data_IF_032037111521
#
_entry.id   IF_032037111521
#
_cell.length_a   1.000
_cell.length_b   1.000
_cell.length_c   1.000
_cell.angle_alpha   90.00
_cell.angle_beta   90.00
_cell.angle_gamma   90.00
#
_symmetry.space_group_name_H-M   'P 1'
#
loop_
_entity.id
_entity.type
_entity.pdbx_description
1 polymer ?
#
# COMPACT_ATOMS: atom_id res chain seq x y z
N UNK A 1 -7.13 22.12 -5.23
CA UNK A 1 -6.14 22.01 -5.68
C UNK A 1 -5.99 20.49 -5.67
N UNK A 2 -6.26 19.39 -6.62
CA UNK A 2 -6.61 18.32 -5.99
C UNK A 2 -5.18 17.77 -5.71
N UNK A 3 -5.44 17.16 -4.14
CA UNK A 3 -4.53 16.18 -3.71
C UNK A 3 -3.97 15.18 -4.22
N UNK A 4 -2.32 15.54 -4.24
CA UNK A 4 -2.28 14.16 -5.41
C UNK A 4 -2.00 12.70 -4.45
N UNK A 5 -2.28 11.71 -5.83
CA UNK A 5 -2.55 10.41 -5.37
C UNK A 5 -1.20 10.33 -3.84
N UNK A 6 -1.84 9.64 -2.58
CA UNK A 6 -0.82 9.19 -2.13
C UNK A 6 -1.10 7.90 -1.65
N UNK A 7 -0.44 7.09 -1.38
CA UNK A 7 -0.54 5.27 -0.63
C UNK A 7 -0.47 5.95 1.05
N UNK A 8 -2.29 5.78 1.39
CA UNK A 8 -2.91 5.72 2.89
C UNK A 8 -1.66 4.62 3.37
N UNK A 9 -1.51 4.80 4.62
CA UNK A 9 -1.33 3.45 5.31
C UNK A 9 -2.18 3.59 6.87
N UNK A 10 -3.22 3.76 6.62
CA UNK A 10 -4.21 4.05 8.03
C UNK A 10 -5.25 2.78 7.43
N UNK A 11 -5.56 1.85 8.43
CA UNK A 11 -6.60 1.10 7.96
C UNK A 11 -7.66 1.16 7.63
N UNK A 12 -8.21 2.82 7.94
CA UNK A 12 -9.43 2.85 7.92
C UNK A 12 -9.51 4.19 6.65
N UNK A 13 -8.52 4.59 6.76
CA UNK A 13 -8.18 6.19 5.53
C UNK A 13 -8.36 7.17 6.60
N UNK A 14 -7.85 7.20 7.75
CA UNK A 14 -7.49 8.41 8.67
C UNK A 14 -6.98 9.11 8.06
N UNK A 15 -5.77 9.10 7.73
CA UNK A 15 -4.72 10.00 7.42
C UNK A 15 -5.55 10.53 5.60
N UNK A 16 -6.43 9.56 4.99
CA UNK A 16 -6.83 10.14 4.17
C UNK A 16 -8.31 11.28 4.17
N UNK A 17 -8.88 11.37 5.29
CA UNK A 17 -9.73 11.96 6.07
C UNK A 17 -9.54 13.09 6.26
N UNK A 18 -7.96 13.13 7.00
CA UNK A 18 -7.65 14.54 7.34
C UNK A 18 -6.59 14.54 5.90
N UNK A 19 -5.91 14.40 5.29
CA UNK A 19 -5.57 15.23 4.16
C UNK A 19 -6.58 16.15 3.37
N UNK A 20 -7.51 15.22 3.68
CA UNK A 20 -8.96 15.87 2.51
C UNK A 20 -8.97 16.97 3.20
N UNK A 21 -9.73 17.19 4.60
CA UNK A 21 -10.55 18.14 5.27
C UNK A 21 -8.98 19.10 5.43
N UNK A 22 -7.38 19.26 5.41
CA UNK A 22 -6.59 19.96 5.42
C UNK A 22 -5.87 20.42 3.92
N UNK A 23 -6.49 20.27 2.72
CA UNK A 23 -6.72 20.31 1.65
C UNK A 23 -5.79 21.65 1.34
N UNK A 24 -6.32 22.55 2.31
CA UNK A 24 -6.54 24.33 2.38
C UNK A 24 -5.21 24.92 2.97
N UNK A 25 -4.52 23.91 3.73
CA UNK A 25 -3.99 24.16 4.72
C UNK A 25 -2.89 24.38 4.46
N UNK A 26 -1.35 25.12 4.97
CA UNK A 26 -0.08 24.98 4.39
C UNK A 26 1.02 24.57 5.46
N UNK A 27 1.41 23.24 4.88
CA UNK A 27 2.29 23.06 5.89
C UNK A 27 1.97 22.28 7.20
N UNK A 28 0.19 22.00 6.75
CA UNK A 28 0.00 21.18 8.05
C UNK A 28 0.92 20.38 9.26
N UNK A 29 0.55 20.34 10.61
CA UNK A 29 1.56 18.95 11.29
C UNK A 29 0.59 18.12 12.20
N UNK A 30 1.21 16.91 12.62
CA UNK A 30 0.26 16.15 13.26
C UNK A 30 1.03 15.52 14.75
N UNK A 31 0.78 15.20 15.44
CA UNK A 31 1.41 14.32 16.64
C UNK A 31 0.49 13.25 16.51
N UNK A 32 1.11 12.07 16.77
CA UNK A 32 0.56 10.86 17.21
C UNK A 32 1.17 9.86 18.04
N UNK A 33 0.02 10.34 19.44
CA UNK A 33 0.40 9.10 20.78
C UNK A 33 -0.13 7.91 20.67
N UNK A 34 1.08 6.84 21.20
CA UNK A 34 0.58 5.69 21.24
C UNK A 34 0.57 5.03 22.95
N UNK A 35 -0.55 4.17 23.03
CA UNK A 35 -0.21 3.63 24.24
C UNK A 35 0.30 2.57 24.23
N UNK A 36 1.57 1.94 24.66
CA UNK A 36 2.49 0.53 24.70
C UNK A 36 2.60 0.61 23.37
N UNK A 37 2.53 -0.90 22.98
CA UNK A 37 3.70 -1.58 21.65
C UNK A 37 1.94 -1.32 20.31
N UNK A 38 1.67 -0.49 20.33
CA UNK A 38 0.38 -0.13 19.63
C UNK A 38 1.32 -0.23 18.46
N UNK A 39 -0.06 -0.63 17.40
CA UNK A 39 0.43 -0.98 16.15
C UNK A 39 0.80 0.05 14.61
N UNK A 40 0.90 0.37 13.64
CA UNK A 40 1.28 1.32 12.53
C UNK A 40 0.74 2.50 13.19
N UNK A 41 1.75 3.23 12.68
CA UNK A 41 1.13 4.88 12.52
C UNK A 41 -0.17 4.68 11.49
N UNK A 42 -1.32 5.32 11.84
CA UNK A 42 -2.36 5.99 11.43
C UNK A 42 -2.11 6.62 10.24
N UNK A 43 -1.06 7.59 10.53
CA UNK A 43 -0.94 9.22 9.76
C UNK A 43 0.05 9.33 9.10
N UNK A 44 0.73 8.15 9.01
CA UNK A 44 2.31 8.37 7.66
C UNK A 44 2.31 8.22 6.44
N UNK A 45 1.06 8.04 5.76
CA UNK A 45 0.61 8.78 4.59
C UNK A 45 0.87 9.96 4.42
N UNK A 46 0.52 10.80 5.25
CA UNK A 46 1.01 12.54 5.62
C UNK A 46 1.98 12.41 4.66
N UNK A 47 2.94 12.32 5.48
CA UNK A 47 4.52 12.40 5.09
C UNK A 47 4.56 12.31 3.89
N UNK A 48 4.04 11.73 3.32
CA UNK A 48 4.14 11.28 1.62
C UNK A 48 3.95 13.00 0.75
N UNK A 49 2.79 13.37 1.33
CA UNK A 49 2.53 14.56 1.32
C UNK A 49 2.55 15.90 1.71
N UNK A 50 4.08 15.66 2.36
CA UNK A 50 4.58 17.08 3.20
C UNK A 50 4.38 17.66 4.56
N UNK A 51 3.02 16.37 5.18
CA UNK A 51 3.12 17.58 6.27
C UNK A 51 4.19 16.99 7.03
N UNK A 52 4.40 17.68 8.56
CA UNK A 52 5.01 17.62 9.30
C UNK A 52 4.71 16.17 10.68
N UNK A 53 5.32 15.25 10.84
CA UNK A 53 4.35 14.03 11.87
C UNK A 53 5.89 14.20 12.75
N UNK A 54 5.03 14.16 14.37
CA UNK A 54 6.17 12.99 15.20
C UNK A 54 5.11 12.01 15.60
N UNK A 55 5.58 11.08 16.12
CA UNK A 55 4.95 9.98 16.75
C UNK A 55 5.79 9.28 17.91
N UNK A 56 5.38 9.77 19.29
CA UNK A 56 5.08 9.17 20.39
C UNK A 56 4.51 8.15 21.04
N UNK A 57 5.33 7.33 21.56
CA UNK A 57 4.93 6.31 22.50
C UNK A 57 5.27 6.78 23.87
N UNK A 58 3.91 6.33 24.57
CA UNK A 58 3.92 6.07 26.10
C UNK A 58 3.78 5.05 26.58
N UNK A 59 4.38 4.65 27.74
CA UNK A 59 4.52 3.75 28.56
C UNK A 59 3.50 3.12 29.27
N UNK A 60 2.52 4.59 29.64
CA UNK A 60 1.31 4.59 30.44
C UNK A 60 1.33 5.90 30.33
N UNK A 61 -0.42 5.46 30.64
CA UNK A 61 -1.35 7.31 29.97
C UNK A 61 -0.88 8.49 31.35
N UNK A 62 -0.66 7.97 32.10
CA UNK A 62 0.26 9.07 33.25
C UNK A 62 0.97 9.75 33.17
N UNK A 63 2.28 8.93 32.03
CA UNK A 63 3.23 9.81 31.47
C UNK A 63 3.08 10.37 30.31
N UNK A 64 2.34 10.54 29.41
CA UNK A 64 1.46 11.15 28.24
C UNK A 64 2.15 12.93 28.08
N UNK A 65 1.44 13.46 29.41
CA UNK A 65 1.94 15.00 29.87
C UNK A 65 3.52 15.25 30.17
N UNK A 66 4.52 14.69 30.71
CA UNK A 66 5.41 14.48 30.84
C UNK A 66 6.27 14.68 29.58
N UNK A 67 5.77 13.23 28.96
CA UNK A 67 6.47 12.43 27.46
C UNK A 67 6.39 13.61 26.52
N UNK A 68 4.85 14.19 25.87
CA UNK A 68 4.34 15.97 25.82
C UNK A 68 5.08 16.76 25.67
N UNK A 69 5.25 17.21 26.97
CA UNK A 69 6.07 17.99 27.65
C UNK A 69 7.77 18.18 26.71
N UNK A 70 8.03 16.80 27.10
CA UNK A 70 9.56 17.18 26.08
C UNK A 70 9.65 17.03 24.59
N UNK A 71 8.77 16.68 23.97
CA UNK A 71 8.92 16.88 22.56
C UNK A 71 8.99 18.23 22.12
N UNK A 72 9.71 18.63 20.74
CA UNK A 72 10.11 19.71 20.04
C UNK A 72 9.38 19.84 19.24
N UNK A 73 7.73 20.14 19.58
CA UNK A 73 6.77 20.03 18.72
C UNK A 73 6.75 21.62 18.26
N UNK A 74 6.46 21.72 16.89
CA UNK A 74 6.57 23.18 16.46
C UNK A 74 5.01 24.32 16.59
N UNK A 75 4.82 25.44 16.65
CA UNK A 75 4.20 25.94 17.70
C UNK A 75 2.57 25.92 17.62
N UNK A 76 2.15 25.04 16.50
CA UNK A 76 0.90 24.81 16.73
C UNK A 76 1.26 22.87 15.98
N UNK A 77 0.38 22.21 17.07
CA UNK A 77 0.03 20.98 16.38
C UNK A 77 -1.58 21.29 15.69
N UNK A 78 -1.68 20.47 14.36
CA UNK A 78 -2.93 20.76 13.90
C UNK A 78 -4.22 19.65 13.97
N UNK A 79 -3.08 18.64 14.04
CA UNK A 79 -4.23 17.13 14.43
C UNK A 79 -3.38 16.45 15.39
N UNK A 80 -3.98 15.53 16.00
CA UNK A 80 -4.01 14.89 17.13
C UNK A 80 -4.26 13.55 16.67
N UNK A 81 -3.62 12.32 16.52
CA UNK A 81 -4.27 10.74 16.54
C UNK A 81 -3.72 10.41 17.58
N UNK A 82 -4.97 9.21 18.71
CA UNK A 82 -4.35 8.98 19.96
C UNK A 82 -5.07 7.40 19.86
N UNK A 83 -4.18 6.47 19.77
CA UNK A 83 -4.97 4.74 19.96
C UNK A 83 -5.40 4.46 21.11
N UNK A 84 -6.26 5.24 22.02
CA UNK A 84 -6.60 4.81 23.02
C UNK A 84 -7.12 6.10 24.08
N UNK A 85 -8.45 6.14 24.10
CA UNK A 85 -9.61 6.63 24.99
C UNK A 85 -8.72 7.48 26.33
N UNK A 86 -7.81 6.50 26.86
CA UNK A 86 -7.20 6.84 28.22
C UNK A 86 -6.14 7.70 27.47
N UNK A 87 -5.91 8.16 26.88
CA UNK A 87 -4.60 9.06 26.23
C UNK A 87 -5.38 10.87 26.26
N UNK A 88 -6.84 10.58 26.03
CA UNK A 88 -7.32 12.14 25.27
C UNK A 88 -7.22 13.00 26.31
N UNK A 89 -7.50 12.46 27.75
CA UNK A 89 -7.26 13.87 29.05
C UNK A 89 -5.56 13.93 28.90
N UNK A 90 -4.78 13.36 29.66
CA UNK A 90 -3.88 13.87 29.37
C UNK A 90 -2.69 14.24 28.26
N UNK A 91 -3.24 14.24 27.06
CA UNK A 91 -2.77 14.60 25.76
C UNK A 91 -3.04 15.88 25.74
N UNK A 92 -4.57 16.11 25.92
CA UNK A 92 -5.20 17.77 25.21
C UNK A 92 -4.57 18.51 26.60
N UNK A 93 -4.88 17.74 27.98
CA UNK A 93 -4.12 18.82 29.30
C UNK A 93 -2.49 19.66 29.00
N UNK A 94 -1.31 18.68 28.20
CA UNK A 94 -0.15 18.44 28.12
C UNK A 94 -0.57 19.73 26.77
N UNK A 95 -1.01 19.53 26.11
CA UNK A 95 -1.14 20.75 24.71
C UNK A 95 -1.80 21.89 24.83
N UNK A 96 -2.60 21.79 25.87
CA UNK A 96 -3.57 22.96 26.66
C UNK A 96 -2.22 24.07 27.17
N UNK A 97 -1.33 22.86 28.07
CA UNK A 97 -0.61 24.14 28.83
C UNK A 97 0.82 24.69 27.95
N UNK A 98 0.68 23.86 26.81
CA UNK A 98 1.81 24.96 26.01
C UNK A 98 1.09 25.75 24.80
N UNK A 99 0.03 26.03 25.03
CA UNK A 99 -0.87 26.80 24.15
C UNK A 99 -1.28 26.16 22.69
N UNK A 100 -1.18 24.80 22.47
CA UNK A 100 -1.44 24.16 21.25
C UNK A 100 -2.24 22.82 21.24
N UNK A 101 -3.39 23.83 21.54
CA UNK A 101 -4.57 22.84 21.32
C UNK A 101 -4.60 22.35 19.86
N UNK A 102 -5.29 21.25 19.52
CA UNK A 102 -4.82 20.44 17.89
C UNK A 102 -6.58 21.11 17.45
N UNK A 103 -6.63 21.05 15.92
CA UNK A 103 -7.78 21.73 15.75
C UNK A 103 -8.39 20.07 15.79
N UNK A 104 -8.12 18.70 15.07
CA UNK A 104 -8.64 17.67 15.04
C UNK A 104 -7.75 16.97 15.93
N UNK A 105 -8.50 16.07 16.33
CA UNK A 105 -8.50 14.74 17.39
C UNK A 105 -8.65 13.85 16.97
N UNK A 106 -8.21 12.71 16.71
CA UNK A 106 -8.67 11.28 16.49
C UNK A 106 -8.18 10.16 17.51
N UNK A 107 -9.16 9.83 17.67
CA UNK A 107 -9.40 8.51 18.89
C UNK A 107 -9.84 7.17 18.17
N UNK A 108 -9.03 6.41 18.16
CA UNK A 108 -9.09 5.05 18.20
C UNK A 108 -9.40 4.28 19.16
N UNK A 109 -10.75 3.89 19.31
CA UNK A 109 -11.47 3.49 20.02
C UNK A 109 -11.40 1.89 20.09
N UNK A 110 -11.04 0.90 20.49
CA UNK A 110 -11.12 -0.35 20.59
C UNK A 110 -13.03 -0.94 21.10
N UNK A 111 -12.96 -2.13 20.48
CA UNK A 111 -14.34 -2.89 21.10
C UNK A 111 -14.68 -3.11 22.51
N UNK A 112 -13.63 -2.74 23.63
CA UNK A 112 -13.52 -2.89 24.87
C UNK A 112 -13.44 -1.58 25.46
N UNK A 113 -13.22 -0.39 24.89
CA UNK A 113 -13.00 1.04 25.32
C UNK A 113 -14.75 1.59 25.10
N UNK A 114 -15.14 1.33 24.02
CA UNK A 114 -16.75 1.20 23.83
C UNK A 114 -17.26 0.17 23.30
N UNK A 115 -18.12 -0.46 24.45
CA UNK A 115 -19.08 -1.49 23.98
C UNK A 115 -20.22 -0.75 22.96
N UNK A 116 -21.14 -1.68 22.09
CA UNK A 116 -22.15 -1.48 21.48
C UNK A 116 -23.08 -1.07 21.90
N UNK A 117 -23.65 0.17 21.48
CA UNK A 117 -24.83 0.88 22.32
C UNK A 117 -24.46 2.39 23.11
N UNK A 118 -22.92 2.25 23.15
CA UNK A 118 -22.47 3.33 24.20
C UNK A 118 -22.82 4.65 23.10
N UNK A 119 -23.20 5.86 24.24
CA UNK A 119 -23.84 6.86 23.71
C UNK A 119 -22.64 7.79 22.97
N UNK A 120 -23.03 8.90 21.91
CA UNK A 120 -21.51 9.69 21.40
C UNK A 120 -20.96 9.97 22.46
N UNK A 121 -19.44 9.96 22.17
CA UNK A 121 -18.90 10.20 22.96
C UNK A 121 -18.61 11.98 22.66
N UNK A 122 -18.25 12.77 24.24
CA UNK A 122 -18.11 14.22 24.40
C UNK A 122 -16.96 14.66 24.86
N UNK A 123 -16.60 15.81 23.86
CA UNK A 123 -15.34 16.19 24.08
C UNK A 123 -14.96 17.77 24.42
N UNK A 124 -14.70 18.18 25.35
CA UNK A 124 -15.24 19.94 26.01
C UNK A 124 -14.50 20.58 25.03
N UNK A 125 -15.02 21.82 24.03
CA UNK A 125 -14.16 22.13 22.90
C UNK A 125 -14.11 21.96 21.70
N UNK A 126 -14.60 20.77 21.48
CA UNK A 126 -14.87 20.24 20.08
C UNK A 126 -16.24 19.37 19.97
N UNK A 127 -16.44 19.70 18.82
CA UNK A 127 -17.55 18.74 18.02
C UNK A 127 -17.18 17.65 17.51
N UNK A 128 -18.21 16.46 17.80
CA UNK A 128 -17.95 15.02 17.42
C UNK A 128 -18.29 15.20 16.02
N UNK A 129 -17.75 14.80 14.32
CA UNK A 129 -17.72 14.97 13.33
C UNK A 129 -18.09 13.68 12.60
N UNK A 130 -17.51 12.35 12.92
CA UNK A 130 -17.19 11.40 12.26
C UNK A 130 -16.97 10.33 12.80
N UNK A 131 -17.58 8.66 13.40
CA UNK A 131 -16.76 7.96 12.88
C UNK A 131 -16.81 7.01 12.12
N UNK A 132 -16.07 6.64 11.95
CA UNK A 132 -15.56 5.67 10.66
C UNK A 132 -15.89 3.84 11.02
N UNK A 133 -15.77 3.49 12.11
CA UNK A 133 -16.02 2.20 12.72
C UNK A 133 -14.78 1.76 12.98
N UNK A 134 -14.15 2.20 13.43
CA UNK A 134 -13.02 2.76 14.54
C UNK A 134 -12.14 3.82 15.32
N UNK A 135 -12.60 5.06 14.90
CA UNK A 135 -12.00 6.06 14.85
C UNK A 135 -12.87 7.39 15.12
N UNK A 136 -13.15 7.95 16.31
CA UNK A 136 -13.90 9.07 16.12
C UNK A 136 -12.77 10.33 15.79
N UNK A 137 -13.92 11.26 15.47
CA UNK A 137 -13.16 12.22 14.66
C UNK A 137 -13.84 13.42 15.71
N UNK A 138 -13.03 14.73 16.10
CA UNK A 138 -13.23 15.41 16.81
C UNK A 138 -12.50 16.78 16.22
N UNK A 139 -13.39 17.82 15.92
CA UNK A 139 -13.39 19.08 15.53
C UNK A 139 -13.83 19.76 16.63
N UNK A 140 -12.30 21.34 16.56
CA UNK A 140 -12.26 22.26 17.48
C UNK A 140 -13.33 23.35 16.77
N UNK A 141 -14.10 23.80 17.85
CA UNK A 141 -15.42 24.93 17.92
C UNK A 141 -14.82 25.95 16.90
N UNK A 142 -13.82 26.14 16.80
CA UNK A 142 -13.07 27.72 16.25
C UNK A 142 -12.95 26.96 14.41
N UNK A 143 -12.88 25.77 13.89
CA UNK A 143 -12.40 25.56 12.51
C UNK A 143 -13.97 24.69 12.23
N UNK A 144 -15.01 25.35 11.67
CA UNK A 144 -15.98 24.61 11.47
C UNK A 144 -16.05 24.69 9.75
N UNK A 145 -15.02 25.16 9.14
CA UNK A 145 -14.62 24.89 7.68
C UNK A 145 -13.94 24.09 7.74
N UNK A 146 -13.35 22.94 8.42
CA UNK A 146 -12.99 21.91 8.13
C UNK A 146 -14.17 20.61 8.58
N UNK A 147 -15.09 20.97 8.85
CA UNK A 147 -16.42 20.23 8.77
C UNK A 147 -16.91 18.97 7.91
N UNK A 148 -17.04 19.79 6.38
CA UNK A 148 -17.27 19.30 5.56
C UNK A 148 -16.45 18.20 4.98
N UNK A 149 -15.09 18.20 5.12
CA UNK A 149 -14.32 17.45 4.80
C UNK A 149 -13.84 15.98 6.19
N UNK A 150 -14.46 16.58 7.28
CA UNK A 150 -14.52 15.44 7.85
C UNK A 150 -15.80 14.66 8.07
N UNK A 151 -17.09 15.14 7.11
CA UNK A 151 -18.09 14.81 7.19
C UNK A 151 -18.63 13.25 7.19
N UNK A 152 -17.49 12.47 6.33
CA UNK A 152 -17.36 11.18 5.73
C UNK A 152 -16.51 10.54 5.90
N UNK A 153 -16.27 8.95 5.38
CA UNK A 153 -15.10 8.04 6.10
C UNK A 153 -14.96 8.13 4.66
N UNK A 154 -13.13 7.51 4.46
CA UNK A 154 -12.32 7.80 3.01
C UNK A 154 -13.35 6.87 2.42
N UNK A 155 -13.24 7.55 0.68
CA UNK A 155 -14.06 6.43 0.33
C UNK A 155 -13.44 6.23 -1.54
N UNK A 156 -13.96 6.19 -2.42
CA UNK A 156 -13.50 5.94 -3.62
C UNK A 156 -13.73 7.66 -4.39
N UNK A 157 -13.86 8.38 -3.93
CA UNK A 157 -13.99 9.70 -4.35
C UNK A 157 -12.88 10.31 -4.19
N UNK A 158 -12.06 9.86 -2.96
CA UNK A 158 -10.70 10.11 -2.54
C UNK A 158 -9.77 9.96 -3.26
N UNK A 159 -9.15 10.35 -3.75
CA UNK A 159 -7.66 10.20 -4.62
C UNK A 159 -6.43 9.22 -3.96
N UNK A 160 -6.99 8.23 -3.30
CA UNK A 160 -6.09 6.98 -2.44
C UNK A 160 -5.59 5.62 -3.07
N UNK A 161 -4.49 5.12 -2.59
CA UNK A 161 -4.29 3.52 -2.87
C UNK A 161 -4.29 3.30 -1.08
N UNK A 162 -5.29 1.70 -0.98
CA UNK A 162 -4.81 1.41 -0.14
C UNK A 162 -3.82 0.32 0.73
N UNK A 163 -3.33 0.16 1.41
CA UNK A 163 -2.54 -0.63 1.54
C UNK A 163 -2.44 -2.21 0.90
N UNK A 164 -3.41 -2.36 1.08
CA UNK A 164 -3.60 -4.02 0.22
C UNK A 164 -3.54 -3.89 -1.22
N UNK A 165 -4.45 -2.62 -2.10
CA UNK A 165 -4.08 -2.36 -3.00
C UNK A 165 -2.47 -2.30 -3.75
N UNK A 166 -1.58 -1.56 -3.38
CA UNK A 166 -0.47 -1.53 -2.83
C UNK A 166 0.31 -2.60 -2.85
N UNK A 167 0.13 -4.02 -2.07
CA UNK A 167 0.68 -5.04 -1.38
C UNK A 167 0.25 -5.90 -3.10
N UNK A 168 -1.10 -5.71 -3.39
CA UNK A 168 -1.49 -6.60 -4.44
C UNK A 168 -0.61 -6.30 -6.17
N UNK A 169 -0.15 -4.78 -6.57
CA UNK A 169 0.72 -4.29 -6.64
C UNK A 169 1.58 -4.75 -7.09
N UNK A 170 2.54 -5.15 -5.92
CA UNK A 170 3.89 -5.76 -5.89
C UNK A 170 3.74 -6.59 -5.89
N UNK A 171 2.93 -7.68 -5.88
CA UNK A 171 2.92 -9.14 -6.45
C UNK A 171 2.65 -9.52 -7.69
N UNK A 172 1.50 -8.92 -8.27
CA UNK A 172 1.32 -8.49 -9.47
C UNK A 172 2.75 -8.40 -10.71
N UNK A 173 3.32 -7.49 -10.32
CA UNK A 173 4.37 -7.14 -10.88
C UNK A 173 5.24 -8.50 -10.80
N UNK A 174 5.88 -8.93 -9.30
CA UNK A 174 6.65 -10.28 -8.82
C UNK A 174 6.11 -11.48 -9.59
N UNK A 175 4.77 -11.18 -9.67
CA UNK A 175 4.48 -12.40 -10.22
C UNK A 175 4.83 -12.96 -12.05
N UNK A 176 3.92 -11.14 -12.66
CA UNK A 176 4.31 -11.10 -14.01
C UNK A 176 6.02 -11.20 -14.28
N UNK A 177 6.98 -10.55 -13.59
CA UNK A 177 8.24 -11.16 -13.64
C UNK A 177 8.53 -12.50 -13.12
N UNK A 178 8.40 -13.16 -12.64
CA UNK A 178 8.77 -14.78 -12.49
C UNK A 178 8.09 -15.66 -14.01
N UNK A 179 6.81 -14.92 -14.41
CA UNK A 179 6.37 -15.49 -15.75
C UNK A 179 7.01 -15.50 -16.91
N UNK A 180 7.32 -14.14 -16.55
CA UNK A 180 8.83 -13.74 -17.87
C UNK A 180 9.81 -14.40 -17.99
N UNK A 181 10.36 -14.86 -16.49
CA UNK A 181 11.77 -15.67 -16.28
C UNK A 181 11.33 -17.29 -16.48
N UNK A 182 10.22 -17.62 -16.36
CA UNK A 182 9.96 -19.41 -16.50
C UNK A 182 9.64 -19.19 -18.52
N UNK A 183 9.05 -17.90 -18.65
CA UNK A 183 8.76 -18.51 -20.45
C UNK A 183 10.37 -18.27 -20.99
N UNK A 184 11.05 -17.57 -20.78
CA UNK A 184 12.27 -17.43 -21.11
C UNK A 184 13.04 -18.90 -20.74
N UNK A 185 13.26 -19.33 -20.06
CA UNK A 185 13.53 -20.73 -19.91
C UNK A 185 13.40 -21.98 -20.29
N UNK A 186 12.09 -21.90 -20.85
CA UNK A 186 11.30 -22.72 -21.53
C UNK A 186 11.64 -22.78 -23.04
N UNK A 187 11.60 -21.27 -23.24
CA UNK A 187 12.31 -21.16 -24.92
C UNK A 187 13.20 -21.79 -25.01
N UNK A 188 14.01 -21.06 -24.09
CA UNK A 188 15.62 -22.02 -23.86
C UNK A 188 15.17 -23.26 -24.17
N UNK A 189 15.03 -24.19 -23.32
CA UNK A 189 15.30 -25.36 -23.49
C UNK A 189 14.55 -26.06 -24.30
N UNK A 190 13.14 -25.61 -25.24
CA UNK A 190 13.02 -25.71 -26.25
C UNK A 190 13.68 -25.72 -28.07
N UNK A 191 14.55 -24.55 -27.36
CA UNK A 191 15.48 -23.98 -28.59
C UNK A 191 16.78 -25.18 -28.58
N UNK A 192 17.04 -25.58 -26.95
CA UNK A 192 18.45 -26.71 -27.11
C UNK A 192 17.81 -28.12 -27.66
N UNK A 193 16.58 -28.24 -27.24
CA UNK A 193 15.77 -29.69 -27.63
C UNK A 193 15.53 -29.63 -29.21
N UNK A 194 15.26 -28.50 -29.31
CA UNK A 194 15.38 -28.93 -31.43
C UNK A 194 16.88 -28.87 -31.96
N UNK A 195 17.55 -28.18 -31.28
CA UNK A 195 18.91 -28.13 -32.20
C UNK A 195 19.71 -29.87 -31.57
N UNK A 196 19.33 -30.15 -30.69
CA UNK A 196 19.72 -31.42 -29.99
C UNK A 196 18.75 -32.89 -31.00
N UNK A 197 17.67 -32.20 -30.94
CA UNK A 197 17.15 -33.62 -32.11
C UNK A 197 17.70 -33.10 -33.62
N UNK A 198 17.71 -32.35 -34.05
CA UNK A 198 18.24 -31.64 -35.46
C UNK A 198 19.83 -32.30 -35.61
N UNK A 199 20.36 -31.91 -34.92
CA UNK A 199 21.61 -32.93 -34.55
C UNK A 199 21.74 -34.35 -35.06
N UNK A 200 21.35 -35.01 -33.98
CA UNK A 200 20.84 -36.82 -33.98
C UNK A 200 20.06 -36.87 -35.37
N UNK A 201 19.14 -36.62 -35.80
CA UNK A 201 18.79 -36.62 -37.04
C UNK A 201 19.44 -36.94 -38.19
N UNK A 202 20.52 -35.33 -38.36
CA UNK A 202 21.64 -35.10 -38.77
C UNK A 202 22.36 -36.66 -39.27
N UNK A 203 22.90 -36.80 -38.02
CA UNK A 203 23.77 -37.92 -37.73
C UNK A 203 23.07 -38.90 -37.99
N UNK A 204 21.87 -39.49 -37.55
CA UNK A 204 21.47 -40.54 -38.35
C UNK A 204 21.11 -40.49 -39.87
N UNK A 205 20.70 -39.41 -40.23
CA UNK A 205 21.09 -39.88 -42.23
C UNK A 205 22.22 -39.77 -42.80
N UNK A 206 23.52 -39.47 -41.76
CA UNK A 206 24.90 -39.65 -42.39
C UNK A 206 24.82 -41.06 -41.98
N UNK A 207 24.67 -41.98 -40.83
CA UNK A 207 24.69 -42.81 -40.97
C UNK A 207 24.39 -44.56 -41.94
N UNK A 208 23.00 -43.71 -41.92
CA UNK A 208 22.11 -44.17 -43.19
C UNK A 208 22.89 -43.90 -44.58
N UNK A 209 22.89 -43.24 -44.78
CA UNK A 209 24.04 -42.96 -46.10
C UNK A 209 25.51 -43.72 -46.14
N UNK A 210 25.31 -44.23 -45.06
CA UNK A 210 26.94 -44.68 -45.23
C UNK A 210 26.88 -46.58 -45.65
N UNK A 211 25.45 -46.72 -45.28
CA UNK A 211 25.09 -48.56 -45.31
C UNK A 211 25.14 -48.51 -46.85
N UNK A 212 25.77 -50.04 -46.97
CA UNK A 212 25.82 -50.37 -48.62
C UNK A 212 24.66 -50.42 -49.65
N UNK A 213 23.39 -50.67 -48.31
CA UNK A 213 22.07 -50.66 -49.33
C UNK A 213 21.54 -49.35 -49.62
N UNK A 214 21.66 -48.10 -49.23
CA UNK A 214 21.84 -47.17 -49.42
C UNK A 214 22.36 -46.36 -50.77
N UNK A 215 24.29 -46.97 -51.11
CA UNK A 215 25.06 -47.13 -51.72
C UNK A 215 24.65 -47.20 -53.10
N UNK A 216 23.77 -48.31 -52.96
CA UNK A 216 23.31 -49.16 -54.01
C UNK A 216 21.90 -49.06 -54.28
N UNK A 217 21.04 -48.01 -53.56
CA UNK A 217 19.64 -47.47 -54.29
C UNK A 217 20.04 -45.92 -54.63
N UNK A 218 21.74 -45.09 -54.25
CA UNK A 218 21.49 -43.98 -54.73
C UNK A 218 21.38 -43.82 -56.31
N UNK A 219 21.93 -44.62 -57.44
CA UNK A 219 21.78 -43.99 -58.71
C UNK A 219 20.25 -44.36 -59.32
N UNK A 220 19.26 -45.54 -58.82
CA UNK A 220 17.94 -45.35 -58.88
C UNK A 220 17.55 -44.44 -58.39
N UNK A 221 17.32 -43.56 -57.16
CA UNK A 221 16.83 -42.92 -56.34
C UNK A 221 17.35 -41.39 -57.31
N UNK A 222 18.87 -41.25 -57.86
CA UNK A 222 18.61 -40.39 -58.77
C UNK A 222 18.00 -40.09 -60.22
N UNK A 223 18.31 -41.24 -60.81
CA UNK A 223 17.58 -41.64 -61.90
C UNK A 223 15.51 -41.35 -61.97
N UNK A 224 14.93 -41.56 -60.44
CA UNK A 224 14.01 -41.03 -60.31
C UNK A 224 13.65 -39.58 -60.19
N UNK A 225 14.52 -38.82 -59.66
CA UNK A 225 14.41 -37.23 -59.27
C UNK A 225 14.39 -36.88 -60.91
N UNK A 226 15.64 -37.00 -61.77
CA UNK A 226 15.25 -36.29 -63.01
C UNK A 226 14.48 -36.92 -63.81
N UNK A 227 13.86 -37.89 -63.65
CA UNK A 227 12.50 -38.62 -64.44
C UNK A 227 11.50 -37.73 -64.36
N UNK A 228 11.24 -36.57 -62.79
CA UNK A 228 10.16 -36.36 -62.40
C UNK A 228 8.93 -37.18 -62.39
N UNK A 229 9.13 -38.29 -61.92
CA UNK A 229 8.01 -39.57 -61.37
C UNK A 229 7.92 -38.98 -59.96
N UNK A 230 6.94 -38.04 -59.42
CA UNK A 230 6.16 -37.20 -58.47
C UNK A 230 5.23 -36.66 -58.89
N UNK A 231 4.12 -37.07 -59.48
CA UNK A 231 2.68 -36.46 -59.48
C UNK A 231 2.53 -36.06 -57.75
N UNK A 232 2.33 -34.28 -58.01
CA UNK A 232 1.53 -34.14 -56.59
C UNK A 232 0.59 -34.32 -57.04
N UNK A 233 -0.34 -35.08 -56.14
CA UNK A 233 -1.92 -34.48 -55.66
C UNK A 233 -1.53 -33.82 -54.83
#
# INVERSE_FOLDING_TARGET
MKLARFASCAVNGEDVVVARAFEAVAAPTYLQVRDGDGGRSELCGLDAIGWKGQSVRVEAPELAAKTIAGLELGPEVQVVSLDSARLVGPTLEALHARGSLPWVVLVTVSAAERPPGAGKPELAGYTHTLFDGVSDYFLRLDHPELAAGLGYPACSRDDFTTPAQRELTVELDDATAAAGKWQAKALAGWNEHAAFNASSAAQELIAIRKTVSWRVTKPLRAVRVRAGIWRRK
#
